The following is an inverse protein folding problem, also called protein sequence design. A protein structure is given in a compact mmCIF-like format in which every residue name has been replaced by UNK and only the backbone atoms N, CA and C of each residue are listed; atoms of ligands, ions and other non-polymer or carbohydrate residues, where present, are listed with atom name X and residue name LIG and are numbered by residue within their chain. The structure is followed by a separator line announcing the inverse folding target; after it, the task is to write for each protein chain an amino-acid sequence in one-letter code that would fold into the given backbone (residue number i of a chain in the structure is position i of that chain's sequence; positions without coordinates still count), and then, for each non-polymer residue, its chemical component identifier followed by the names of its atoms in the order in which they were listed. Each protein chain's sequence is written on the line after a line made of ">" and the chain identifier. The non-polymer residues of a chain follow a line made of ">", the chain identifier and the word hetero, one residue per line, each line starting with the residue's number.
data_IF_599538356674
#
_entry.id   IF_599538356674
#
_cell.length_a   1.000
_cell.length_b   1.000
_cell.length_c   1.000
_cell.angle_alpha   90.00
_cell.angle_beta   90.00
_cell.angle_gamma   90.00
#
_symmetry.space_group_name_H-M   'P 1'
#
loop_
_entity.id
_entity.type
_entity.pdbx_description
1 polymer ?
#
# COMPACT_ATOMS: atom_id res chain seq x y z
N UNK A 1 3.57 -1.14 -7.52
CA UNK A 1 4.75 -2.06 -7.14
C UNK A 1 5.54 -0.88 -6.51
N UNK A 2 6.07 -0.15 -5.28
CA UNK A 2 6.98 0.34 -5.29
C UNK A 2 8.34 0.20 -5.92
N UNK A 3 8.92 1.57 -6.16
CA UNK A 3 10.19 1.30 -7.12
C UNK A 3 11.38 0.80 -6.00
N UNK A 4 12.33 0.38 -6.69
CA UNK A 4 13.57 -0.37 -6.15
C UNK A 4 14.49 0.29 -4.75
N UNK A 5 14.43 1.62 -5.53
CA UNK A 5 15.27 2.53 -4.62
C UNK A 5 14.08 2.55 -3.18
N UNK A 6 12.55 2.55 -3.03
CA UNK A 6 12.19 2.82 -1.91
C UNK A 6 12.56 1.79 -1.00
N UNK A 7 12.44 0.43 -1.64
CA UNK A 7 12.32 -0.40 -1.04
C UNK A 7 14.16 -0.48 -0.32
N UNK A 8 15.03 0.11 -1.18
CA UNK A 8 16.49 0.30 -0.41
C UNK A 8 16.57 1.10 0.49
N UNK A 9 16.20 2.07 0.40
CA UNK A 9 15.57 3.26 1.36
C UNK A 9 15.29 2.50 2.63
N UNK A 10 14.17 2.08 2.47
CA UNK A 10 13.52 1.40 3.90
C UNK A 10 14.02 0.45 4.84
N UNK A 11 15.25 -0.03 3.80
CA UNK A 11 15.85 -1.44 4.60
C UNK A 11 17.07 -0.76 4.84
N UNK A 12 17.44 0.39 4.63
CA UNK A 12 18.65 1.55 4.84
C UNK A 12 18.54 2.11 6.17
N UNK A 13 17.37 2.69 6.49
CA UNK A 13 16.88 3.34 7.36
C UNK A 13 15.75 2.06 8.43
N UNK A 14 15.88 0.73 8.23
CA UNK A 14 15.75 -0.66 9.19
C UNK A 14 17.49 -0.86 9.91
N UNK A 15 17.92 -1.10 8.80
CA UNK A 15 19.68 -0.83 9.37
C UNK A 15 20.66 -0.14 10.24
N UNK A 16 20.00 1.19 9.80
CA UNK A 16 20.02 2.79 10.97
C UNK A 16 19.03 2.20 12.07
N UNK A 17 18.19 1.06 12.48
CA UNK A 17 17.83 1.11 13.66
C UNK A 17 16.32 2.52 13.66
N UNK A 18 15.98 2.96 12.81
CA UNK A 18 14.93 4.12 12.58
C UNK A 18 13.81 3.24 12.66
N UNK A 19 12.62 3.78 13.21
CA UNK A 19 10.91 3.19 13.12
C UNK A 19 10.17 2.97 12.23
N UNK A 20 9.73 2.22 12.88
CA UNK A 20 8.95 1.13 11.29
C UNK A 20 7.87 2.46 10.42
N UNK A 21 7.46 3.49 11.35
CA UNK A 21 6.80 4.77 10.86
C UNK A 21 7.88 5.28 9.79
N UNK A 22 8.97 5.92 10.34
CA UNK A 22 10.15 6.17 9.45
C UNK A 22 10.31 5.42 8.09
N UNK A 23 10.20 3.94 8.18
CA UNK A 23 10.68 3.42 7.29
C UNK A 23 9.16 3.42 5.67
N UNK A 24 8.17 3.24 6.53
CA UNK A 24 6.77 3.40 5.97
C UNK A 24 6.80 5.37 5.02
N UNK A 25 7.40 5.95 5.82
CA UNK A 25 7.14 7.38 5.12
C UNK A 25 8.10 7.17 3.62
N UNK A 26 8.85 6.78 3.46
CA UNK A 26 9.85 6.05 2.23
C UNK A 26 8.70 6.24 1.09
N UNK A 27 7.92 5.50 1.63
CA UNK A 27 6.79 4.53 0.53
C UNK A 27 5.81 5.73 0.78
N UNK A 28 5.40 6.32 1.57
CA UNK A 28 4.00 7.43 1.53
C UNK A 28 5.02 8.84 0.42
N UNK A 29 5.86 8.91 0.86
CA UNK A 29 6.80 9.97 -0.23
C UNK A 29 6.72 9.58 -1.48
N UNK A 30 7.47 7.84 -1.78
CA UNK A 30 7.47 7.95 -3.41
C UNK A 30 5.56 7.84 -3.97
N UNK A 31 4.78 7.65 -3.39
CA UNK A 31 3.84 7.29 -3.79
C UNK A 31 2.97 8.96 -3.92
N UNK A 32 3.18 10.18 -2.77
CA UNK A 32 2.93 11.26 -3.00
C UNK A 32 3.30 11.93 -4.53
N UNK A 33 5.29 11.55 -4.72
CA UNK A 33 5.53 12.36 -5.71
C UNK A 33 5.48 11.97 -6.82
N UNK A 34 4.67 10.22 -6.99
CA UNK A 34 4.16 9.60 -8.93
C UNK A 34 2.19 10.76 -8.67
N UNK A 35 1.74 11.14 -7.87
CA UNK A 35 0.99 11.64 -7.41
C UNK A 35 0.68 13.12 -8.12
N UNK A 36 1.93 13.97 -7.64
CA UNK A 36 2.26 15.44 -8.13
C UNK A 36 2.76 15.29 -9.50
N UNK A 37 3.57 14.13 -10.14
CA UNK A 37 4.14 14.28 -11.87
C UNK A 37 2.48 13.47 -12.28
N UNK A 38 1.57 13.37 -12.02
CA UNK A 38 0.54 12.96 -12.62
C UNK A 38 0.26 10.94 -12.89
N UNK A 39 1.62 10.73 -12.45
CA UNK A 39 2.06 9.32 -12.63
C UNK A 39 0.98 7.94 -11.35
N UNK A 40 0.73 9.09 -10.93
CA UNK A 40 -0.41 8.40 -9.47
C UNK A 40 -1.39 8.01 -9.87
N UNK A 41 -2.41 7.20 -8.99
CA UNK A 41 -3.74 7.17 -8.90
C UNK A 41 -5.09 7.03 -8.22
N UNK A 42 -4.32 8.13 -7.30
CA UNK A 42 -5.05 8.49 -5.84
C UNK A 42 -5.71 9.62 -6.20
N UNK A 43 -6.89 9.84 -5.85
CA UNK A 43 -7.91 10.65 -6.13
C UNK A 43 -7.95 11.50 -4.88
N UNK A 44 -6.97 11.54 -3.62
CA UNK A 44 -6.61 12.63 -2.78
C UNK A 44 -5.02 12.01 -2.01
N UNK A 45 -4.80 13.09 -1.85
CA UNK A 45 -3.62 12.85 -0.62
C UNK A 45 -3.88 11.64 0.49
N UNK A 46 -4.83 11.97 0.90
CA UNK A 46 -4.77 10.93 1.92
C UNK A 46 -5.26 9.68 1.33
N UNK A 47 -5.90 9.21 0.40
CA UNK A 47 -5.74 8.15 -0.87
C UNK A 47 -4.22 7.39 -1.04
N UNK A 48 -3.25 8.58 -1.47
CA UNK A 48 -1.63 8.53 -1.90
C UNK A 48 -1.19 7.83 -0.51
N UNK A 49 -1.52 8.63 0.83
CA UNK A 49 -1.07 7.84 2.18
C UNK A 49 -1.51 6.48 1.77
N UNK A 50 -2.57 6.49 2.00
CA UNK A 50 -3.22 5.12 2.25
C UNK A 50 -2.13 4.04 1.46
N UNK A 51 -2.59 4.30 0.11
CA UNK A 51 -1.77 3.64 -0.92
C UNK A 51 -0.37 3.45 -0.58
N UNK A 52 1.03 3.85 -0.04
CA UNK A 52 1.75 3.87 0.19
C UNK A 52 2.07 3.14 1.74
N UNK A 53 1.29 3.28 2.62
CA UNK A 53 1.28 2.22 3.77
C UNK A 53 0.93 0.95 3.28
N UNK A 54 0.23 0.62 2.73
CA UNK A 54 -0.33 -0.58 2.17
C UNK A 54 1.16 -0.89 1.45
N UNK A 55 1.57 0.01 0.24
CA UNK A 55 2.73 -0.67 -0.15
C UNK A 55 3.97 -1.66 0.69
N UNK A 56 4.03 -0.15 2.01
CA UNK A 56 5.20 -0.61 3.19
C UNK A 56 4.83 -1.81 3.66
N UNK A 57 3.51 -2.37 4.34
CA UNK A 57 3.29 -3.63 4.57
C UNK A 57 3.19 -4.61 3.72
N UNK A 58 3.21 -4.66 2.28
CA UNK A 58 3.96 -5.70 1.50
C UNK A 58 5.28 -5.74 1.14
N UNK A 59 6.07 -4.87 1.22
CA UNK A 59 6.91 -4.76 1.62
C UNK A 59 7.81 -5.51 2.77
N UNK A 60 7.00 -5.52 3.61
CA UNK A 60 7.35 -6.28 5.23
C UNK A 60 7.94 -5.46 6.25
N UNK A 61 7.30 -3.76 6.26
CA UNK A 61 7.66 -2.92 7.52
C UNK A 61 6.48 -3.28 8.03
N UNK A 62 6.93 -3.05 9.44
CA UNK A 62 6.06 -3.71 10.63
C UNK A 62 4.73 -2.28 11.01
N UNK A 63 4.35 -1.58 10.15
CA UNK A 63 3.73 -0.77 10.06
C UNK A 63 1.93 -0.72 10.71
N UNK A 64 1.55 -0.95 11.99
CA UNK A 64 0.62 -1.26 12.71
C UNK A 64 -0.97 -0.60 11.45
N UNK A 65 -1.21 -1.58 11.48
CA UNK A 65 -2.86 -1.38 11.00
C UNK A 65 -3.83 -0.42 11.70
N UNK A 66 -4.70 0.56 11.42
CA UNK A 66 -5.73 0.77 12.47
C UNK A 66 -6.47 -0.13 12.40
N UNK A 67 -7.38 -0.09 13.71
CA UNK A 67 -8.50 -0.97 13.75
C UNK A 67 -9.64 -0.74 12.45
N UNK A 68 -9.45 -1.33 11.80
CA UNK A 68 -10.75 -1.45 10.66
C UNK A 68 -12.52 -0.87 11.60
N UNK A 69 -12.91 0.64 11.25
CA UNK A 69 -13.62 0.75 11.41
C UNK A 69 -14.65 -0.51 10.31
N UNK A 70 -15.45 -1.35 10.67
CA UNK A 70 -15.73 -2.56 10.14
C UNK A 70 -16.23 -2.78 8.46
N UNK A 71 -15.31 -2.86 8.02
CA UNK A 71 -15.04 -3.09 6.50
C UNK A 71 -15.53 -5.03 6.13
N UNK A 72 -16.76 -4.76 5.94
CA UNK A 72 -17.02 -6.01 5.46
C UNK A 72 -16.25 -6.45 4.33
N UNK A 73 -15.65 -7.78 4.62
CA UNK A 73 -14.95 -8.56 4.10
C UNK A 73 -15.80 -8.61 2.81
N UNK A 74 -15.50 -8.11 1.01
CA UNK A 74 -16.38 -8.59 0.09
C UNK A 74 -15.65 -9.83 0.15
N UNK A 75 -16.33 -10.62 0.59
CA UNK A 75 -16.08 -12.44 0.03
C UNK A 75 -15.95 -12.81 -1.59
N UNK A 76 -14.70 -13.36 -1.56
CA UNK A 76 -13.93 -13.36 -3.18
C UNK A 76 -15.22 -14.69 -3.61
N UNK A 77 -16.46 -14.53 -3.76
CA UNK A 77 -17.53 -15.27 -4.60
C UNK A 77 -18.13 -15.05 -5.31
N UNK A 78 -17.42 -13.58 -6.66
CA UNK A 78 -18.22 -13.44 -7.75
C UNK A 78 -17.61 -14.49 -8.93
N UNK A 79 -16.40 -15.36 -8.07
CA UNK A 79 -15.70 -16.43 -9.89
C UNK A 79 -17.10 -17.44 -10.08
N UNK A 80 -17.82 -17.81 -9.64
CA UNK A 80 -18.33 -19.24 -9.43
C UNK A 80 -19.99 -18.90 -9.93
N UNK A 81 -20.26 -18.00 -10.63
CA UNK A 81 -21.74 -17.96 -11.11
C UNK A 81 -21.70 -17.63 -12.75
N UNK A 82 -20.54 -17.67 -13.52
CA UNK A 82 -20.12 -17.49 -15.13
C UNK A 82 -20.60 -18.73 -15.67
N UNK A 83 -20.51 -20.27 -14.82
CA UNK A 83 -20.32 -21.56 -15.48
C UNK A 83 -21.75 -22.19 -14.98
N UNK A 84 -22.78 -21.40 -14.44
CA UNK A 84 -24.24 -22.16 -15.08
C UNK A 84 -25.31 -21.40 -15.86
N UNK A 85 -24.98 -20.90 -16.46
CA UNK A 85 -26.19 -20.62 -17.58
C UNK A 85 -25.46 -21.20 -18.90
N UNK A 86 -24.64 -22.09 -19.11
CA UNK A 86 -24.91 -23.01 -20.15
C UNK A 86 -24.87 -24.32 -20.23
N UNK A 87 -26.38 -24.50 -20.44
CA UNK A 87 -27.15 -25.97 -20.55
C UNK A 87 -28.55 -25.32 -20.86
#
# INVERSE_FOLDING_TARGET
>A
MPWKTTKERAAADKRRGKSASTQAGEFVKEQMHKEKRGKGRAKSAKQAVAIGLSQARRAGVKVPRKKAAGTKKRSSTAGKRAKRRSA
#
